data_IF_831019551090
#
_entry.id   IF_831019551090
#
_cell.length_a   1.000
_cell.length_b   1.000
_cell.length_c   1.000
_cell.angle_alpha   90.00
_cell.angle_beta   90.00
_cell.angle_gamma   90.00
#
_symmetry.space_group_name_H-M   'P 1'
#
loop_
_entity.id
_entity.type
_entity.pdbx_description
1 polymer ?
#
# COMPACT_ATOMS: atom_id res chain seq x y z
N UNK A 1 -3.44 13.33 -6.12
CA UNK A 1 -4.31 12.65 -5.50
C UNK A 1 -5.02 10.71 -5.64
N UNK A 2 -4.28 10.69 -6.80
CA UNK A 2 -4.88 9.50 -7.59
C UNK A 2 -3.62 8.12 -7.25
N UNK A 3 -2.60 8.47 -7.00
CA UNK A 3 -1.69 7.50 -6.42
C UNK A 3 -2.46 6.51 -5.02
N UNK A 4 -2.77 7.24 -3.76
CA UNK A 4 -3.12 6.60 -3.05
C UNK A 4 -4.53 5.70 -3.50
N UNK A 5 -5.23 5.52 -4.16
CA UNK A 5 -6.76 5.02 -4.64
C UNK A 5 -6.35 4.03 -5.51
N UNK A 6 -4.81 3.76 -6.02
CA UNK A 6 -4.21 2.93 -6.97
C UNK A 6 -3.78 2.19 -5.80
N UNK A 7 -3.21 2.72 -4.71
CA UNK A 7 -2.36 1.92 -3.71
C UNK A 7 -3.35 1.01 -2.63
N UNK A 8 -4.81 1.57 -2.65
CA UNK A 8 -6.07 1.00 -2.01
C UNK A 8 -6.12 -0.29 -2.72
N UNK A 9 -6.81 0.43 -3.58
CA UNK A 9 -7.15 -0.96 -5.10
C UNK A 9 -5.89 -2.20 -5.12
N UNK A 10 -4.72 -1.83 -5.00
CA UNK A 10 -3.52 -2.93 -4.81
C UNK A 10 -3.53 -3.51 -3.59
N UNK A 11 -3.82 -2.99 -2.48
CA UNK A 11 -3.86 -3.46 -1.59
C UNK A 11 -5.05 -4.17 -1.13
N UNK A 12 -6.12 -4.13 -1.90
CA UNK A 12 -7.36 -5.06 -1.39
C UNK A 12 -6.92 -6.22 -2.27
N UNK A 13 -6.27 -6.13 -3.26
CA UNK A 13 -6.24 -7.34 -4.24
C UNK A 13 -4.64 -8.31 -3.64
N UNK A 14 -3.87 -7.07 -3.08
CA UNK A 14 -2.56 -8.54 -3.06
C UNK A 14 -2.25 -8.38 -1.33
N UNK A 15 -3.16 -7.60 -0.70
CA UNK A 15 -3.25 -8.06 0.75
C UNK A 15 -4.12 -8.76 1.11
N UNK A 16 -3.87 -9.72 2.28
CA UNK A 16 -4.91 -10.52 2.62
C UNK A 16 -5.80 -10.24 3.60
N UNK A 17 -5.39 -8.76 4.33
CA UNK A 17 -5.30 -7.54 5.02
C UNK A 17 -5.27 -6.57 5.18
N UNK A 18 -6.45 -5.57 4.95
CA UNK A 18 -5.94 -3.88 4.61
C UNK A 18 -5.44 -3.48 5.44
N UNK A 19 -5.35 -3.87 6.49
CA UNK A 19 -5.58 -3.12 7.96
C UNK A 19 -3.92 -3.69 8.43
N UNK A 20 -3.24 -4.53 7.77
CA UNK A 20 -1.92 -4.87 8.05
C UNK A 20 -1.02 -5.26 7.12
N UNK A 21 -0.83 -3.82 6.27
CA UNK A 21 -0.20 -4.02 4.91
C UNK A 21 1.33 -4.59 4.81
N UNK A 22 1.67 -5.95 4.27
CA UNK A 22 3.19 -6.27 4.60
C UNK A 22 3.45 -6.09 2.89
N UNK A 23 2.82 -5.61 2.25
CA UNK A 23 4.31 -5.36 0.82
C UNK A 23 3.77 -3.99 0.35
N UNK A 24 2.71 -3.05 0.86
CA UNK A 24 2.23 -1.67 0.75
C UNK A 24 2.53 -1.05 2.48
N UNK A 25 4.37 -0.67 2.26
CA UNK A 25 4.45 0.00 3.79
C UNK A 25 4.48 1.56 3.30
N UNK A 26 3.51 2.44 4.23
CA UNK A 26 3.85 3.34 3.91
C UNK A 26 4.95 4.54 4.87
N UNK A 27 5.70 5.05 3.88
CA UNK A 27 7.33 6.00 4.34
C UNK A 27 6.90 6.97 4.81
N UNK A 28 6.62 7.37 5.96
CA UNK A 28 6.46 8.97 6.48
C UNK A 28 7.94 9.95 5.93
N UNK A 29 7.31 10.76 4.71
CA UNK A 29 8.24 11.66 3.98
C UNK A 29 9.22 10.99 3.37
N UNK A 30 8.62 9.81 2.77
CA UNK A 30 9.31 9.52 1.47
C UNK A 30 7.95 8.95 0.00
N UNK A 31 7.17 8.69 0.74
CA UNK A 31 6.34 7.59 0.01
C UNK A 31 6.10 6.15 0.34
N UNK A 32 5.95 5.84 -0.63
CA UNK A 32 5.06 4.28 -0.31
C UNK A 32 6.44 3.33 -0.51
N UNK A 33 6.74 2.12 0.02
CA UNK A 33 7.79 1.20 -0.01
C UNK A 33 6.76 0.19 -0.14
N UNK A 34 6.89 -0.69 -1.64
CA UNK A 34 6.49 -2.03 -1.94
C UNK A 34 7.39 -2.81 -1.79
N UNK A 35 7.43 -4.18 -1.10
CA UNK A 35 8.22 -4.91 -0.31
C UNK A 35 7.58 -6.50 -0.87
N UNK A 36 8.56 -7.11 -1.90
CA UNK A 36 8.05 -8.25 -2.44
C UNK A 36 7.86 -9.45 -1.50
#
# INVERSE_FOLDING_TARGET
RTVDVHVVKLRQKLEPDPNAPRHFLTVHGVGYRFLP
#
